data_IF_616969668292
#
_entry.id   IF_616969668292
#
_cell.length_a   1.000
_cell.length_b   1.000
_cell.length_c   1.000
_cell.angle_alpha   90.00
_cell.angle_beta   90.00
_cell.angle_gamma   90.00
#
_symmetry.space_group_name_H-M   'P 1'
#
loop_
_entity.id
_entity.type
_entity.pdbx_description
1 polymer ?
#
# COMPACT_ATOMS: atom_id res chain seq x y z
N UNK A 1 17.46 -59.95 -11.53
CA UNK A 1 16.96 -59.16 -12.24
C UNK A 1 16.09 -58.40 -11.30
N UNK A 2 16.31 -58.53 -9.93
CA UNK A 2 14.83 -57.92 -9.66
C UNK A 2 15.61 -56.78 -8.04
N UNK A 3 16.90 -56.47 -8.35
CA UNK A 3 17.18 -54.98 -7.03
C UNK A 3 17.22 -54.00 -7.68
N UNK A 4 16.97 -53.72 -8.76
CA UNK A 4 16.76 -51.97 -9.19
C UNK A 4 15.53 -51.03 -8.81
N UNK A 5 14.34 -51.72 -8.53
CA UNK A 5 13.12 -51.40 -8.52
C UNK A 5 13.62 -50.69 -6.66
N UNK A 6 13.69 -51.70 -5.95
CA UNK A 6 14.11 -50.77 -4.23
C UNK A 6 14.83 -49.61 -4.51
N UNK A 7 15.96 -49.85 -5.09
CA UNK A 7 17.41 -48.72 -4.90
C UNK A 7 16.29 -47.39 -5.40
N UNK A 8 16.02 -47.02 -6.80
CA UNK A 8 15.24 -46.29 -7.24
C UNK A 8 14.07 -45.61 -6.34
N UNK A 9 13.35 -46.37 -5.54
CA UNK A 9 12.42 -45.87 -4.83
C UNK A 9 12.58 -45.22 -3.70
N UNK A 10 14.07 -46.10 -3.06
CA UNK A 10 15.04 -46.04 -1.49
C UNK A 10 15.14 -44.42 -2.17
N UNK A 11 16.36 -44.05 -3.02
CA UNK A 11 16.72 -42.62 -3.92
C UNK A 11 15.73 -41.65 -4.11
N UNK A 12 14.94 -42.34 -4.70
CA UNK A 12 13.87 -40.65 -4.44
C UNK A 12 13.01 -40.19 -3.52
N UNK A 13 12.81 -41.31 -2.64
CA UNK A 13 12.54 -40.70 -1.03
C UNK A 13 13.16 -40.12 -0.49
N UNK A 14 14.77 -40.19 -0.77
CA UNK A 14 15.85 -39.97 0.51
C UNK A 14 15.83 -38.29 -0.35
N UNK A 15 15.73 -37.87 -1.64
CA UNK A 15 15.59 -36.74 -2.00
C UNK A 15 14.67 -35.62 -1.85
N UNK A 16 12.99 -36.70 -1.60
CA UNK A 16 11.87 -36.01 -1.36
C UNK A 16 11.95 -35.62 0.18
N UNK A 17 12.48 -36.34 1.08
CA UNK A 17 12.23 -36.00 2.75
C UNK A 17 13.24 -35.07 2.84
N UNK A 18 14.63 -35.32 2.14
CA UNK A 18 15.81 -33.59 2.30
C UNK A 18 14.93 -32.66 1.98
N UNK A 19 14.51 -32.61 0.34
CA UNK A 19 13.34 -31.05 0.02
C UNK A 19 12.84 -30.90 1.66
N UNK A 20 11.53 -32.01 1.52
CA UNK A 20 10.77 -31.18 3.13
C UNK A 20 11.22 -31.62 4.03
N UNK A 21 12.60 -31.38 4.59
CA UNK A 21 13.08 -30.61 5.41
C UNK A 21 13.76 -29.65 5.18
N UNK A 22 14.08 -29.44 4.30
CA UNK A 22 15.04 -28.01 3.81
C UNK A 22 13.88 -26.76 3.43
N UNK A 23 12.50 -27.09 3.64
CA UNK A 23 11.07 -26.42 3.06
C UNK A 23 10.69 -26.04 5.11
N UNK A 24 10.60 -27.44 5.54
CA UNK A 24 10.35 -26.79 7.45
C UNK A 24 11.56 -26.46 7.63
N UNK A 25 12.47 -26.63 7.42
CA UNK A 25 13.87 -25.68 8.59
C UNK A 25 14.06 -24.62 7.54
N UNK A 26 13.41 -24.09 6.87
CA UNK A 26 13.80 -22.45 5.72
C UNK A 26 12.36 -22.13 6.70
N UNK A 27 11.11 -22.57 6.99
CA UNK A 27 10.10 -21.68 7.54
C UNK A 27 10.41 -21.49 9.17
N UNK A 28 11.00 -22.20 9.51
CA UNK A 28 11.33 -22.37 10.87
C UNK A 28 12.32 -21.29 11.41
N UNK A 29 13.16 -21.21 9.80
CA UNK A 29 14.37 -20.10 10.56
C UNK A 29 13.47 -19.04 9.96
N UNK A 30 12.85 -18.65 8.81
CA UNK A 30 12.20 -17.36 8.87
C UNK A 30 11.59 -16.73 10.01
N UNK A 31 10.88 -17.72 10.83
CA UNK A 31 10.17 -17.39 11.94
C UNK A 31 10.85 -17.05 13.31
N UNK A 32 11.99 -17.85 13.03
CA UNK A 32 12.79 -17.45 14.56
C UNK A 32 13.61 -16.66 14.25
N UNK A 33 13.79 -15.71 13.02
CA UNK A 33 14.84 -14.64 12.33
C UNK A 33 13.94 -13.27 12.92
N UNK A 34 12.62 -13.60 13.03
CA UNK A 34 11.56 -12.76 13.55
C UNK A 34 12.02 -12.42 15.43
N UNK A 35 11.68 -13.55 15.59
CA UNK A 35 11.83 -13.41 17.30
C UNK A 35 13.01 -12.78 17.83
N UNK A 36 14.24 -13.02 16.96
CA UNK A 36 15.55 -12.79 17.41
C UNK A 36 15.96 -10.96 16.89
N UNK A 37 15.48 -10.61 15.95
CA UNK A 37 15.23 -9.14 15.17
C UNK A 37 14.47 -8.18 15.24
N UNK A 38 14.57 -7.29 16.92
CA UNK A 38 13.27 -6.97 17.30
C UNK A 38 13.22 -5.48 16.18
N UNK A 39 12.27 -5.55 15.48
CA UNK A 39 11.71 -4.31 14.66
C UNK A 39 12.08 -4.67 13.34
N UNK A 40 11.76 -4.47 12.14
CA UNK A 40 10.48 -3.35 11.81
C UNK A 40 10.01 -3.94 10.68
N UNK A 41 8.05 -3.61 10.49
CA UNK A 41 7.42 -4.02 9.58
C UNK A 41 7.39 -4.13 7.96
N UNK A 42 8.25 -5.79 7.49
CA UNK A 42 8.70 -6.52 5.87
C UNK A 42 7.15 -7.21 6.62
N UNK A 43 6.22 -7.27 5.83
CA UNK A 43 5.21 -7.98 6.16
C UNK A 43 4.97 -9.65 6.04
N UNK A 44 4.55 -10.19 7.47
CA UNK A 44 4.42 -11.38 8.11
C UNK A 44 5.11 -12.50 6.51
N UNK A 45 4.47 -12.49 5.47
CA UNK A 45 4.64 -13.45 3.91
C UNK A 45 5.55 -13.00 3.62
N UNK A 46 6.46 -11.93 3.51
CA UNK A 46 7.70 -11.59 3.13
C UNK A 46 8.42 -12.08 4.02
N UNK A 47 8.47 -12.26 5.23
CA UNK A 47 9.49 -12.66 6.65
C UNK A 47 9.50 -14.61 5.85
N UNK A 48 8.25 -14.82 5.79
CA UNK A 48 7.98 -16.89 5.62
C UNK A 48 8.93 -16.72 3.77
N UNK A 49 8.48 -15.99 2.63
CA UNK A 49 9.32 -16.35 1.58
C UNK A 49 11.04 -16.17 1.38
N UNK A 50 11.31 -15.03 2.05
CA UNK A 50 12.50 -15.01 2.26
C UNK A 50 13.50 -16.15 3.61
N UNK A 51 12.77 -16.85 4.13
CA UNK A 51 13.27 -17.49 5.16
C UNK A 51 13.36 -19.03 4.37
N UNK A 52 12.16 -19.71 3.51
CA UNK A 52 12.26 -20.29 2.63
C UNK A 52 13.68 -20.04 0.92
N UNK A 53 13.51 -19.32 0.40
CA UNK A 53 14.26 -18.67 -0.27
C UNK A 53 15.81 -18.60 0.59
N UNK A 54 16.00 -18.24 1.54
CA UNK A 54 17.28 -17.91 2.18
C UNK A 54 17.88 -19.31 2.21
N UNK A 55 17.12 -20.32 2.60
CA UNK A 55 17.52 -21.98 3.27
C UNK A 55 17.94 -22.59 1.86
N UNK A 56 16.74 -22.23 1.04
CA UNK A 56 17.35 -23.11 -0.77
C UNK A 56 18.57 -22.54 -1.31
N UNK A 57 18.45 -21.25 -0.99
CA UNK A 57 19.92 -20.42 -1.64
C UNK A 57 21.11 -21.02 -0.96
N UNK A 58 21.11 -21.16 0.42
CA UNK A 58 22.02 -21.42 1.51
C UNK A 58 22.85 -22.63 0.99
N UNK A 59 21.74 -24.06 0.40
CA UNK A 59 22.07 -25.36 0.38
C UNK A 59 22.73 -25.20 -1.07
N UNK A 60 22.81 -24.21 -1.86
CA UNK A 60 22.79 -24.43 -2.99
C UNK A 60 24.39 -23.71 -3.05
N UNK A 61 24.81 -22.73 -2.64
CA UNK A 61 26.08 -22.10 -2.50
C UNK A 61 26.95 -22.76 -1.73
N UNK A 62 26.76 -23.86 -0.94
CA UNK A 62 27.50 -24.60 -0.51
C UNK A 62 27.92 -25.55 -1.33
N UNK A 63 26.91 -26.17 -2.19
CA UNK A 63 27.14 -27.09 -2.98
C UNK A 63 28.28 -26.20 -4.32
N UNK A 64 27.62 -24.97 -4.60
CA UNK A 64 28.45 -24.41 -5.46
C UNK A 64 29.78 -23.99 -5.56
N UNK A 65 30.39 -24.27 -3.83
CA UNK A 65 31.79 -23.87 -2.98
C UNK A 65 32.43 -24.89 -3.07
N UNK A 66 31.77 -26.33 -3.44
CA UNK A 66 32.23 -27.55 -3.38
C UNK A 66 32.03 -28.44 -2.08
N UNK A 67 31.65 -28.00 -1.16
CA UNK A 67 31.13 -28.28 0.20
C UNK A 67 29.99 -29.41 0.38
N UNK A 68 30.65 -30.45 0.93
CA UNK A 68 29.08 -31.52 1.01
C UNK A 68 28.62 -30.92 2.22
N UNK A 69 27.12 -30.69 1.31
CA UNK A 69 25.35 -30.46 2.61
C UNK A 69 25.52 -31.72 3.60
N UNK A 70 25.41 -31.01 4.72
CA UNK A 70 25.13 -32.06 6.17
C UNK A 70 23.90 -32.67 6.09
N UNK A 71 24.33 -34.03 6.06
CA UNK A 71 23.20 -35.11 6.16
C UNK A 71 21.97 -34.13 6.92
N UNK A 72 20.32 -34.67 6.62
CA UNK A 72 19.73 -34.01 7.10
C UNK A 72 19.37 -34.72 8.77
N UNK A 73 19.17 -33.78 9.95
CA UNK A 73 19.23 -33.60 11.35
C UNK A 73 20.44 -33.49 12.05
N UNK A 74 21.31 -33.47 11.03
CA UNK A 74 22.86 -32.75 11.96
C UNK A 74 22.65 -31.51 12.15
N UNK A 75 23.02 -30.88 13.71
CA UNK A 75 23.01 -30.03 14.05
C UNK A 75 23.41 -28.72 13.16
N UNK A 76 24.45 -29.53 12.08
CA UNK A 76 25.17 -28.40 11.23
C UNK A 76 23.55 -28.19 10.04
N UNK A 77 23.61 -28.75 9.70
CA UNK A 77 21.92 -28.77 9.05
C UNK A 77 20.79 -27.35 9.28
N UNK A 78 20.65 -27.35 10.23
CA UNK A 78 19.92 -25.80 10.74
C UNK A 78 20.91 -24.87 10.66
N UNK A 79 22.07 -24.81 11.27
CA UNK A 79 23.34 -23.76 11.54
C UNK A 79 23.40 -23.23 9.96
N UNK A 80 23.36 -23.90 8.59
CA UNK A 80 23.81 -23.64 8.12
C UNK A 80 22.60 -23.12 7.43
N UNK A 81 21.74 -23.56 7.06
CA UNK A 81 19.85 -23.33 7.00
C UNK A 81 19.77 -21.19 7.21
N UNK A 82 19.91 -21.50 9.04
CA UNK A 82 19.64 -19.92 9.52
C UNK A 82 20.61 -18.86 8.83
N UNK A 83 21.84 -19.06 8.81
CA UNK A 83 23.31 -18.44 8.36
C UNK A 83 22.68 -17.78 7.04
N UNK A 84 22.50 -18.55 6.10
CA UNK A 84 21.86 -18.56 4.92
C UNK A 84 20.83 -17.44 4.66
N UNK A 85 19.75 -17.36 5.91
CA UNK A 85 18.23 -17.24 5.78
C UNK A 85 18.87 -15.86 6.40
N UNK A 86 19.62 -14.83 7.59
CA UNK A 86 20.21 -14.19 8.09
C UNK A 86 21.07 -13.61 7.26
N UNK A 87 22.13 -14.21 6.17
CA UNK A 87 22.53 -13.23 5.05
C UNK A 87 21.83 -12.59 4.02
N UNK A 88 20.97 -13.75 3.66
CA UNK A 88 19.46 -12.67 2.47
C UNK A 88 19.16 -12.04 3.12
N UNK A 89 18.03 -12.07 4.29
CA UNK A 89 17.39 -10.90 4.96
C UNK A 89 17.87 -9.49 4.98
N UNK A 90 19.62 -9.77 5.79
CA UNK A 90 20.44 -8.72 5.98
C UNK A 90 20.79 -7.84 4.80
N UNK A 91 20.71 -8.39 3.86
CA UNK A 91 21.31 -8.08 2.15
C UNK A 91 20.12 -7.30 1.76
N UNK A 92 19.18 -7.95 1.43
CA UNK A 92 17.59 -7.52 1.09
C UNK A 92 17.25 -5.96 1.77
N UNK A 93 17.46 -5.90 3.10
CA UNK A 93 17.06 -5.07 3.90
C UNK A 93 17.85 -3.80 3.78
N UNK A 94 19.81 -3.92 3.46
CA UNK A 94 21.04 -2.91 3.56
C UNK A 94 20.25 -2.17 1.90
N UNK A 95 20.13 -2.96 0.99
CA UNK A 95 19.26 -2.81 -0.25
C UNK A 95 18.06 -2.03 -0.35
N UNK A 96 17.57 -2.60 0.44
CA UNK A 96 16.34 -1.69 0.73
C UNK A 96 16.24 0.04 1.20
N UNK A 97 17.69 0.01 2.30
CA UNK A 97 17.87 1.80 2.91
C UNK A 97 18.66 2.07 1.87
N UNK A 98 19.06 1.92 0.92
CA UNK A 98 19.62 2.63 -0.12
C UNK A 98 18.91 3.69 -1.09
N UNK A 99 17.93 2.54 -1.62
CA UNK A 99 16.13 2.82 -2.38
C UNK A 99 15.49 3.64 -1.60
N UNK A 100 15.55 4.13 -0.17
CA UNK A 100 14.92 5.65 -0.16
C UNK A 100 15.65 6.35 0.65
N UNK A 101 16.81 6.20 0.65
CA UNK A 101 17.88 7.92 1.36
C UNK A 101 17.76 8.85 -0.07
N UNK A 102 17.85 8.02 -1.19
CA UNK A 102 17.29 8.71 -2.61
C UNK A 102 15.87 9.17 -2.82
N UNK A 103 15.01 8.69 -1.93
CA UNK A 103 13.56 9.36 -1.96
C UNK A 103 13.40 10.30 -1.08
N UNK A 104 14.28 10.71 -0.17
CA UNK A 104 14.26 11.60 0.78
C UNK A 104 14.95 12.89 0.71
N UNK A 105 15.85 12.96 -0.31
CA UNK A 105 16.15 14.60 -0.94
C UNK A 105 15.51 15.50 -1.57
N UNK A 106 14.40 15.08 -2.41
CA UNK A 106 13.40 15.72 -3.56
C UNK A 106 12.25 16.43 -2.66
N UNK A 107 12.24 16.34 -1.19
CA UNK A 107 11.50 17.50 -0.59
C UNK A 107 11.96 18.40 0.31
N UNK A 108 13.00 19.27 -0.55
CA UNK A 108 13.34 21.04 0.44
C UNK A 108 11.95 20.98 1.15
N UNK A 109 12.25 21.64 2.23
CA UNK A 109 11.32 21.73 2.84
C UNK A 109 11.43 23.44 3.20
N UNK A 110 11.73 24.31 2.74
CA UNK A 110 12.04 25.61 2.25
C UNK A 110 10.35 26.53 1.78
N UNK A 111 9.67 26.68 2.74
CA UNK A 111 7.75 28.05 2.96
C UNK A 111 8.55 28.77 2.28
N UNK A 112 7.73 28.47 1.08
CA UNK A 112 8.05 30.14 0.11
C UNK A 112 7.53 31.27 0.41
N UNK A 113 8.48 32.47 0.38
CA UNK A 113 8.14 33.40 0.99
C UNK A 113 7.11 34.01 0.25
N UNK A 114 6.04 35.35 1.23
CA UNK A 114 5.18 35.82 0.73
C UNK A 114 4.57 36.48 -0.99
N UNK A 115 6.24 36.51 -1.32
CA UNK A 115 6.02 37.03 -2.76
C UNK A 115 6.19 36.16 -3.70
N UNK A 116 6.49 34.58 -3.27
CA UNK A 116 6.11 33.51 -4.19
C UNK A 116 5.00 33.11 -4.07
N UNK A 117 3.88 33.59 -3.24
CA UNK A 117 3.01 33.16 -3.02
C UNK A 117 2.07 33.79 -3.89
N UNK A 118 2.18 35.27 -4.31
CA UNK A 118 1.77 35.52 -5.57
C UNK A 118 2.13 35.29 -6.84
N UNK A 119 3.27 34.78 -6.88
CA UNK A 119 3.49 33.68 -7.81
C UNK A 119 3.02 32.64 -8.35
N UNK A 120 2.77 32.06 -7.52
CA UNK A 120 1.86 31.07 -7.63
C UNK A 120 0.61 30.54 -7.32
N UNK A 121 0.27 31.67 -7.52
CA UNK A 121 -1.38 32.12 -7.28
C UNK A 121 -1.48 32.61 -8.67
N UNK A 122 -0.76 33.26 -9.58
CA UNK A 122 -0.78 33.77 -10.81
C UNK A 122 -0.42 32.94 -11.75
N UNK A 123 -0.06 31.87 -11.60
CA UNK A 123 0.26 30.60 -12.24
C UNK A 123 -0.76 29.58 -12.43
N UNK A 124 -1.58 30.20 -11.55
CA UNK A 124 -3.28 28.74 -11.29
C UNK A 124 -4.57 29.71 -12.16
N UNK A 125 -3.89 30.76 -12.63
CA UNK A 125 -5.44 31.96 -13.38
C UNK A 125 -6.26 31.09 -14.73
N UNK A 126 -6.17 29.94 -14.76
CA UNK A 126 -7.23 28.82 -15.24
C UNK A 126 -7.81 27.89 -14.39
N UNK A 127 -7.49 27.54 -13.75
CA UNK A 127 -7.85 26.29 -12.51
C UNK A 127 -8.52 27.13 -11.51
N UNK A 128 -8.11 28.44 -10.75
CA UNK A 128 -8.85 28.89 -9.97
C UNK A 128 -10.29 29.50 -9.88
N UNK A 129 -10.08 29.84 -11.53
CA UNK A 129 -11.23 30.50 -12.46
C UNK A 129 -12.24 29.29 -12.50
N UNK A 130 -11.96 28.05 -12.83
CA UNK A 130 -12.86 27.01 -12.78
C UNK A 130 -13.28 26.21 -10.98
N UNK A 131 -12.44 26.39 -10.02
CA UNK A 131 -12.81 26.01 -8.68
C UNK A 131 -13.40 27.00 -8.11
N UNK A 132 -12.97 27.71 -8.50
CA UNK A 132 -13.52 29.63 -7.90
C UNK A 132 -15.33 29.51 -8.56
N UNK A 133 -15.18 29.62 -9.86
CA UNK A 133 -17.02 29.07 -9.92
C UNK A 133 -17.55 28.08 -9.69
N UNK A 134 -16.68 26.54 -9.58
CA UNK A 134 -17.28 25.52 -9.00
C UNK A 134 -17.74 25.66 -7.53
N UNK A 135 -17.44 26.69 -6.74
CA UNK A 135 -17.04 26.64 -5.45
C UNK A 135 -18.55 28.24 -5.04
N UNK A 136 -18.35 28.62 -6.18
CA UNK A 136 -19.70 29.75 -6.41
C UNK A 136 -21.09 29.22 -6.28
N UNK A 137 -21.28 27.63 -7.10
CA UNK A 137 -21.98 26.91 -6.84
C UNK A 137 -21.88 26.05 -6.06
N UNK A 138 -22.76 26.30 -4.62
CA UNK A 138 -22.86 25.23 -3.18
C UNK A 138 -23.45 24.28 -3.68
N UNK A 139 -23.12 23.63 -4.69
CA UNK A 139 -23.74 21.69 -5.04
C UNK A 139 -23.02 20.96 -4.20
N UNK A 140 -23.88 20.51 -3.24
CA UNK A 140 -22.95 19.26 -2.47
C UNK A 140 -22.26 18.59 -3.19
N UNK A 141 -20.84 18.38 -3.74
CA UNK A 141 -20.48 17.52 -4.46
C UNK A 141 -20.03 16.34 -4.49
N UNK A 142 -20.56 15.62 -2.66
CA UNK A 142 -20.15 14.69 -1.91
C UNK A 142 -20.99 13.44 -2.44
N UNK A 143 -22.40 13.79 -3.46
CA UNK A 143 -23.63 12.70 -4.09
C UNK A 143 -23.29 12.22 -5.59
N UNK A 144 -22.30 13.38 -6.17
CA UNK A 144 -22.71 13.12 -7.42
C UNK A 144 -21.34 12.30 -8.55
N UNK A 145 -20.92 11.14 -7.18
CA UNK A 145 -19.35 11.04 -7.59
C UNK A 145 -19.48 9.16 -8.27
N UNK A 146 -20.64 8.39 -7.46
CA UNK A 146 -20.89 6.73 -7.71
C UNK A 146 -21.39 6.78 -9.15
N UNK A 147 -22.63 7.86 -9.65
CA UNK A 147 -23.64 8.02 -10.67
C UNK A 147 -22.49 8.23 -12.06
N UNK A 148 -22.15 9.39 -11.99
CA UNK A 148 -20.99 9.50 -13.21
C UNK A 148 -20.50 8.80 -14.01
N UNK A 149 -19.65 7.95 -12.93
CA UNK A 149 -18.68 6.28 -13.68
C UNK A 149 -19.69 5.70 -13.77
N UNK A 150 -20.86 5.44 -13.06
CA UNK A 150 -21.40 4.21 -14.02
C UNK A 150 -21.99 4.73 -15.21
N UNK A 151 -22.25 5.84 -15.55
CA UNK A 151 -22.89 6.29 -16.92
C UNK A 151 -22.19 6.43 -17.76
N UNK A 152 -21.05 5.55 -17.67
CA UNK A 152 -19.82 5.52 -18.91
C UNK A 152 -19.97 3.95 -18.84
N UNK A 153 -20.35 3.25 -18.35
CA UNK A 153 -20.33 1.78 -18.83
C UNK A 153 -20.80 1.00 -19.60
N UNK A 154 -20.15 0.55 -20.52
CA UNK A 154 -20.57 -0.42 -21.65
C UNK A 154 -20.93 -1.67 -21.22
N UNK A 155 -21.78 -2.60 -22.02
CA UNK A 155 -22.23 -3.70 -21.38
C UNK A 155 -21.64 -4.62 -21.33
N UNK A 156 -20.10 -5.08 -22.27
CA UNK A 156 -19.10 -5.58 -22.08
C UNK A 156 -18.35 -5.74 -20.83
N UNK A 157 -17.80 -4.16 -20.09
CA UNK A 157 -17.20 -4.10 -19.16
C UNK A 157 -18.16 -4.20 -18.04
N UNK A 158 -19.62 -4.17 -17.92
CA UNK A 158 -20.42 -4.86 -16.74
C UNK A 158 -20.35 -5.98 -16.74
N UNK A 159 -20.40 -7.28 -17.73
CA UNK A 159 -20.01 -8.34 -17.67
C UNK A 159 -18.53 -8.91 -17.53
N UNK A 160 -17.81 -8.18 -17.62
CA UNK A 160 -16.86 -8.46 -16.82
C UNK A 160 -16.73 -7.86 -15.14
N UNK A 161 -17.22 -7.00 -15.46
CA UNK A 161 -17.20 -6.66 -13.58
C UNK A 161 -17.89 -8.14 -13.08
N UNK A 162 -18.76 -8.76 -13.20
CA UNK A 162 -19.46 -9.56 -12.85
C UNK A 162 -18.36 -10.86 -12.73
N UNK A 163 -18.11 -11.14 -14.38
CA UNK A 163 -17.05 -12.53 -14.18
C UNK A 163 -16.22 -12.19 -13.00
N UNK A 164 -15.54 -11.36 -13.31
CA UNK A 164 -14.28 -11.25 -12.31
C UNK A 164 -14.57 -11.09 -10.65
N UNK A 165 -15.70 -10.74 -10.25
CA UNK A 165 -16.48 -10.40 -8.99
C UNK A 165 -16.83 -12.07 -8.58
N UNK A 166 -17.56 -12.68 -9.48
CA UNK A 166 -17.66 -14.12 -8.98
C UNK A 166 -16.64 -15.00 -9.18
N UNK A 167 -15.60 -14.92 -10.31
CA UNK A 167 -14.24 -15.71 -10.61
C UNK A 167 -13.23 -15.52 -9.11
N UNK A 168 -13.65 -14.44 -8.48
CA UNK A 168 -12.52 -14.16 -7.29
C UNK A 168 -13.57 -14.49 -5.90
N UNK A 169 -14.66 -15.09 -5.80
CA UNK A 169 -15.12 -15.74 -4.51
C UNK A 169 -14.68 -16.78 -4.24
N UNK A 170 -14.71 -16.87 -2.73
CA UNK A 170 -14.16 -18.14 -2.44
C UNK A 170 -15.43 -19.20 -2.96
N UNK A 171 -16.71 -18.89 -2.70
CA UNK A 171 -17.64 -20.14 -3.19
C UNK A 171 -17.51 -20.60 -4.51
N UNK A 172 -17.28 -19.78 -5.43
CA UNK A 172 -16.81 -20.03 -6.78
C UNK A 172 -15.63 -21.12 -6.70
N UNK A 173 -14.40 -20.73 -6.34
CA UNK A 173 -13.06 -21.86 -6.22
C UNK A 173 -13.65 -22.88 -5.78
N UNK A 174 -14.25 -23.40 -4.69
CA UNK A 174 -14.84 -24.16 -3.83
C UNK A 174 -16.30 -25.18 -4.68
N UNK A 175 -16.98 -24.55 -5.61
CA UNK A 175 -17.90 -25.76 -6.40
C UNK A 175 -16.76 -26.04 -7.17
N UNK A 176 -16.09 -25.19 -8.05
CA UNK A 176 -15.25 -25.25 -9.18
C UNK A 176 -14.54 -26.56 -9.29
N UNK A 177 -13.74 -26.51 -7.36
CA UNK A 177 -13.07 -27.84 -7.14
C UNK A 177 -14.21 -29.35 -6.73
N UNK A 178 -15.27 -28.54 -6.78
CA UNK A 178 -16.05 -29.72 -6.34
C UNK A 178 -16.69 -30.21 -7.68
N UNK A 179 -16.49 -29.54 -8.27
CA UNK A 179 -17.03 -29.94 -10.35
C UNK A 179 -15.97 -30.59 -10.87
N UNK A 180 -14.83 -30.27 -10.62
CA UNK A 180 -13.47 -31.21 -11.07
C UNK A 180 -13.46 -32.23 -10.09
N UNK A 181 -13.59 -32.58 -9.02
CA UNK A 181 -14.18 -33.89 -8.65
C UNK A 181 -15.07 -34.65 -8.36
N UNK A 182 -15.96 -33.72 -8.74
CA UNK A 182 -16.98 -34.94 -9.46
C UNK A 182 -16.97 -35.37 -10.70
N UNK A 183 -16.00 -34.86 -11.61
CA UNK A 183 -16.01 -35.22 -13.06
C UNK A 183 -15.03 -36.84 -12.79
N UNK A 184 -14.23 -36.13 -11.92
CA UNK A 184 -13.07 -37.23 -12.24
C UNK A 184 -13.65 -38.49 -12.04
N UNK A 185 -14.07 -38.16 -10.32
CA UNK A 185 -15.24 -39.21 -9.95
C UNK A 185 -15.75 -40.33 -10.80
N UNK A 186 -17.01 -39.38 -11.47
CA UNK A 186 -17.57 -39.90 -12.68
C UNK A 186 -17.53 -40.55 -13.48
N UNK A 187 -15.95 -40.15 -14.60
CA UNK A 187 -15.49 -40.74 -15.49
C UNK A 187 -14.69 -41.89 -14.74
N UNK A 188 -14.02 -41.69 -13.41
CA UNK A 188 -13.41 -43.26 -13.33
C UNK A 188 -14.05 -44.28 -12.55
N UNK A 189 -15.64 -44.00 -12.22
CA UNK A 189 -16.07 -45.14 -11.85
C UNK A 189 -16.94 -45.49 -13.04
N UNK A 190 -16.97 -44.73 -14.16
CA UNK A 190 -17.63 -45.58 -15.41
C UNK A 190 -16.86 -46.71 -16.57
N UNK A 191 -17.55 -47.97 -16.31
CA UNK A 191 -16.80 -49.03 -16.73
C UNK A 191 -16.42 -48.39 -18.97
N UNK A 192 -17.41 -47.50 -19.14
CA UNK A 192 -16.81 -46.63 -20.40
C UNK A 192 -17.10 -45.07 -20.31
N UNK A 193 -15.83 -44.90 -19.76
CA UNK A 193 -15.55 -43.47 -19.62
C UNK A 193 -15.92 -42.56 -20.93
N UNK A 194 -16.22 -41.82 -20.53
CA UNK A 194 -16.45 -40.41 -21.87
C UNK A 194 -15.51 -39.57 -21.61
N UNK A 195 -14.55 -39.35 -20.81
CA UNK A 195 -13.40 -38.64 -20.80
C UNK A 195 -12.21 -39.46 -19.83
N UNK A 196 -11.37 -40.85 -21.14
CA UNK A 196 -10.47 -41.58 -20.42
C UNK A 196 -9.38 -40.58 -19.52
N UNK A 197 -8.35 -41.27 -18.48
CA UNK A 197 -7.44 -41.03 -17.99
C UNK A 197 -6.37 -40.32 -19.49
N UNK A 198 -6.33 -39.60 -19.84
CA UNK A 198 -5.28 -38.23 -19.07
C UNK A 198 -5.90 -37.27 -19.11
N UNK A 199 -7.74 -37.10 -19.14
CA UNK A 199 -8.34 -36.34 -19.26
C UNK A 199 -8.37 -35.06 -20.31
N UNK A 200 -8.68 -35.35 -21.37
CA UNK A 200 -8.36 -34.40 -22.35
C UNK A 200 -9.28 -33.12 -22.81
N UNK A 201 -10.43 -33.71 -22.49
CA UNK A 201 -11.66 -33.15 -22.58
C UNK A 201 -11.64 -31.91 -21.71
N UNK A 202 -11.37 -32.20 -20.23
CA UNK A 202 -11.54 -31.38 -19.30
C UNK A 202 -9.98 -30.32 -19.23
N UNK A 203 -8.85 -31.18 -19.74
CA UNK A 203 -7.48 -30.68 -19.75
C UNK A 203 -8.08 -28.95 -20.94
N UNK A 204 -8.50 -29.32 -22.24
CA UNK A 204 -9.26 -28.32 -23.17
C UNK A 204 -10.04 -27.05 -22.35
N UNK A 205 -11.09 -27.71 -21.94
CA UNK A 205 -11.71 -26.82 -20.96
C UNK A 205 -10.91 -25.58 -20.25
N UNK A 206 -10.02 -26.01 -19.00
CA UNK A 206 -9.70 -25.53 -18.36
C UNK A 206 -8.37 -24.29 -19.29
N UNK A 207 -8.08 -24.77 -20.14
CA UNK A 207 -7.03 -24.42 -20.81
C UNK A 207 -7.92 -23.18 -21.70
N UNK A 208 -8.78 -23.60 -22.02
CA UNK A 208 -9.48 -22.76 -22.61
C UNK A 208 -10.52 -21.74 -21.66
N UNK A 209 -10.77 -21.82 -20.57
CA UNK A 209 -11.16 -21.13 -19.56
C UNK A 209 -9.87 -20.10 -18.57
N UNK A 210 -8.74 -20.19 -18.53
CA UNK A 210 -7.51 -19.96 -18.08
C UNK A 210 -7.05 -18.39 -19.37
N UNK A 211 -6.96 -19.00 -20.35
CA UNK A 211 -6.71 -18.43 -21.52
C UNK A 211 -7.72 -16.79 -21.60
N UNK A 212 -8.75 -16.98 -21.16
CA UNK A 212 -9.91 -15.85 -21.70
C UNK A 212 -9.95 -15.27 -19.93
N UNK A 213 -9.18 -15.63 -18.72
CA UNK A 213 -9.61 -15.23 -17.66
C UNK A 213 -8.30 -14.25 -17.42
N UNK A 214 -7.51 -14.43 -18.12
CA UNK A 214 -6.06 -13.29 -17.53
C UNK A 214 -6.43 -12.14 -18.40
N UNK A 215 -6.81 -12.10 -19.88
CA UNK A 215 -7.54 -10.61 -19.86
C UNK A 215 -8.85 -9.95 -19.37
N UNK A 216 -9.45 -11.02 -18.70
CA UNK A 216 -10.45 -10.34 -18.22
C UNK A 216 -10.57 -10.06 -16.93
N UNK A 217 -9.38 -10.51 -16.16
CA UNK A 217 -8.93 -10.47 -14.72
C UNK A 217 -7.75 -8.77 -15.19
N UNK A 218 -7.40 -8.45 -16.29
CA UNK A 218 -6.32 -7.48 -16.39
C UNK A 218 -7.38 -6.37 -16.94
N UNK A 219 -8.31 -6.25 -17.48
CA UNK A 219 -9.90 -5.68 -18.14
C UNK A 219 -10.14 -4.88 -16.29
N UNK A 220 -10.40 -6.00 -15.42
CA UNK A 220 -11.03 -5.40 -13.86
C UNK A 220 -10.12 -5.17 -13.56
N UNK A 221 -8.98 -5.12 -13.72
CA UNK A 221 -7.72 -4.55 -12.71
C UNK A 221 -7.69 -3.14 -13.38
N UNK A 222 -7.25 -2.74 -14.82
CA UNK A 222 -6.98 -1.95 -15.66
C UNK A 222 -8.76 -0.67 -15.10
N UNK A 223 -9.67 -1.25 -14.97
CA UNK A 223 -10.95 -0.76 -14.56
C UNK A 223 -10.63 0.12 -12.86
N UNK A 224 -10.88 -0.88 -12.09
CA UNK A 224 -10.65 -0.79 -10.79
C UNK A 224 -9.54 0.78 -10.48
N UNK A 225 -8.26 -0.11 -11.38
CA UNK A 225 -6.94 1.16 -10.98
C UNK A 225 -7.09 2.65 -11.68
N UNK A 226 -8.41 3.00 -12.35
CA UNK A 226 -9.12 3.67 -13.22
C UNK A 226 -9.97 4.49 -12.24
N UNK A 227 -10.90 4.04 -11.27
CA UNK A 227 -11.61 4.38 -10.34
C UNK A 227 -10.72 4.66 -9.07
N UNK A 228 -9.38 4.17 -9.01
CA UNK A 228 -8.85 4.51 -7.81
C UNK A 228 -7.94 5.91 -8.13
N UNK A 229 -7.34 5.82 -9.62
CA UNK A 229 -7.44 7.14 -9.67
C UNK A 229 -7.88 8.44 -9.57
N UNK A 230 -8.84 8.15 -10.02
CA UNK A 230 -10.22 9.16 -10.11
C UNK A 230 -10.42 9.80 -8.72
N UNK A 231 -10.82 8.98 -7.46
CA UNK A 231 -10.95 9.21 -6.31
C UNK A 231 -9.80 9.85 -5.88
N UNK A 232 -8.59 9.27 -5.64
CA UNK A 232 -7.37 10.02 -5.18
C UNK A 232 -7.09 11.41 -5.93
N UNK A 233 -7.55 11.72 -7.35
CA UNK A 233 -7.80 13.22 -7.51
C UNK A 233 -8.81 13.80 -7.28
N UNK A 234 -9.71 13.42 -6.67
CA UNK A 234 -10.92 14.49 -6.22
C UNK A 234 -10.86 14.38 -4.95
N UNK A 235 -9.71 13.55 -4.07
CA UNK A 235 -9.09 13.75 -2.59
C UNK A 235 -8.75 14.66 -2.69
N UNK A 236 -7.91 14.87 -3.94
CA UNK A 236 -6.65 16.11 -3.91
C UNK A 236 -7.41 17.53 -4.08
N UNK A 237 -8.38 17.33 -5.15
CA UNK A 237 -9.27 18.62 -4.84
C UNK A 237 -9.65 19.37 -3.61
N UNK A 238 -9.90 18.21 -2.89
CA UNK A 238 -10.99 18.74 -1.96
C UNK A 238 -10.00 18.54 -1.19
N UNK A 239 -8.85 18.29 -0.29
CA UNK A 239 -7.64 18.66 0.05
C UNK A 239 -7.23 20.26 -0.39
N UNK A 240 -6.95 20.45 -1.31
CA UNK A 240 -6.29 21.77 -1.89
C UNK A 240 -7.41 23.02 -1.63
N UNK A 241 -9.29 22.70 -1.44
CA UNK A 241 -10.26 23.04 -1.45
C UNK A 241 -10.11 24.07 0.53
N UNK A 242 -9.84 22.94 1.39
CA UNK A 242 -9.85 22.64 2.66
C UNK A 242 -8.20 24.17 3.01
N UNK A 243 -7.56 23.82 2.24
CA UNK A 243 -6.34 24.48 2.42
C UNK A 243 -6.64 25.71 1.92
N UNK A 244 -7.41 26.14 0.89
CA UNK A 244 -7.40 27.50 0.54
C UNK A 244 -8.86 28.22 1.79
N UNK A 245 -9.40 27.41 2.21
CA UNK A 245 -10.71 27.87 2.73
C UNK A 245 -9.95 27.99 4.58
N UNK A 246 -8.89 27.29 4.69
CA UNK A 246 -8.00 27.79 5.91
C UNK A 246 -7.47 28.68 5.99
N UNK A 247 -6.11 28.98 4.76
CA UNK A 247 -5.77 30.26 4.26
C UNK A 247 -6.43 31.85 4.70
N UNK A 248 -7.95 31.39 3.80
CA UNK A 248 -8.61 32.35 4.03
C UNK A 248 -9.16 32.55 5.44
N UNK A 249 -9.50 31.92 6.37
CA UNK A 249 -9.50 31.65 7.71
C UNK A 249 -8.47 32.94 8.51
N UNK A 250 -7.16 32.23 8.06
CA UNK A 250 -6.09 32.88 8.67
C UNK A 250 -5.99 34.11 8.26
N UNK A 251 -5.92 34.67 7.27
CA UNK A 251 -6.02 36.14 6.58
C UNK A 251 -7.33 36.59 7.60
N UNK A 252 -8.60 36.71 7.66
CA UNK A 252 -9.61 37.35 8.30
C UNK A 252 -9.19 37.15 9.44
N UNK A 253 -8.69 36.27 10.44
CA UNK A 253 -7.87 36.04 11.88
C UNK A 253 -6.95 37.56 12.31
N UNK A 254 -6.01 37.23 11.22
CA UNK A 254 -5.47 38.37 10.93
C UNK A 254 -5.39 39.77 11.24
N UNK A 255 -6.14 39.65 10.20
CA UNK A 255 -7.20 40.98 10.40
C UNK A 255 -7.98 41.75 11.48
N UNK A 256 -8.92 40.75 11.35
CA UNK A 256 -9.61 41.00 13.25
C UNK A 256 -8.41 41.26 14.19
N UNK A 257 -7.61 40.42 14.64
CA UNK A 257 -6.74 40.87 15.80
C UNK A 257 -5.62 42.33 14.96
N UNK A 258 -5.40 42.81 13.94
CA UNK A 258 -4.68 44.12 13.82
C UNK A 258 -6.14 45.30 14.26
N UNK A 259 -6.93 45.02 13.60
CA UNK A 259 -8.32 45.56 14.69
C UNK A 259 -8.47 46.01 16.04
N UNK A 260 -8.13 44.97 16.20
CA UNK A 260 -8.22 44.63 18.16
C UNK A 260 -7.02 45.41 18.93
N UNK A 261 -6.13 45.25 17.63
CA UNK A 261 -4.51 45.78 18.35
C UNK A 261 -4.70 47.31 18.01
N UNK A 262 -5.41 47.47 17.24
CA UNK A 262 -5.72 49.18 16.91
C UNK A 262 -6.33 49.48 18.17
N UNK A 263 -7.97 49.42 18.38
CA UNK A 263 -8.40 49.58 19.61
C UNK A 263 -7.96 49.59 20.83
N UNK A 264 -7.14 48.57 21.38
CA UNK A 264 -6.73 48.57 22.40
C UNK A 264 -5.29 49.80 22.81
N UNK A 265 -4.72 50.55 21.22
CA UNK A 265 -3.63 51.39 21.14
C UNK A 265 -4.40 52.62 21.51
N UNK A 266 -5.61 52.13 20.96
CA UNK A 266 -6.33 54.10 21.27
C UNK A 266 -6.64 54.18 22.48
N UNK A 267 -7.46 52.83 23.34
CA UNK A 267 -8.05 52.85 24.59
C UNK A 267 -7.00 53.73 25.64
N UNK A 268 -5.25 52.81 25.12
CA UNK A 268 -3.99 53.19 26.34
C UNK A 268 -3.87 54.57 25.98
N UNK A 269 -3.94 54.93 24.70
CA UNK A 269 -3.53 56.36 24.26
C UNK A 269 -4.31 57.68 25.30
N UNK A 270 -5.71 57.59 25.52
CA UNK A 270 -7.11 57.63 25.97
C UNK A 270 -6.63 58.19 27.55
N UNK A 271 -6.09 56.55 28.02
CA UNK A 271 -5.83 56.51 29.72
C UNK A 271 -4.51 57.50 29.68
N UNK A 272 -3.54 57.28 28.93
CA UNK A 272 -2.52 58.24 28.72
C UNK A 272 -3.33 59.89 29.22
N UNK A 273 -3.72 60.38 28.25
CA UNK A 273 -4.75 61.52 28.21
C UNK A 273 -4.60 61.97 29.36
N UNK A 274 -5.85 60.77 30.14
CA UNK A 274 -6.52 61.25 30.98
C UNK A 274 -5.79 61.14 32.52
N UNK A 275 -4.62 60.45 32.63
CA UNK A 275 -3.82 60.59 33.44
C UNK A 275 -2.80 61.56 33.94
N UNK A 276 -2.87 62.00 32.69
CA UNK A 276 -1.92 63.48 32.23
C UNK A 276 -3.09 64.71 32.53
N UNK A 277 -3.96 64.59 32.42
CA UNK A 277 -5.05 65.60 32.37
C UNK A 277 -5.15 65.73 34.27
N UNK A 278 -5.53 64.55 34.80
CA UNK A 278 -5.20 64.38 36.31
C UNK A 278 -3.52 64.99 36.76
N UNK A 279 -3.31 64.67 36.30
CA UNK A 279 -1.98 64.81 36.71
C UNK A 279 -1.67 66.62 37.16
N UNK A 280 -2.06 67.30 35.79
CA UNK A 280 -1.78 68.33 35.50
C UNK A 280 -3.01 69.34 36.54
N UNK A 281 -4.16 68.82 37.45
CA UNK A 281 -5.18 68.96 37.96
C UNK A 281 -4.49 69.14 39.27
N UNK A 282 -3.88 68.48 39.45
CA UNK A 282 -3.08 67.92 40.83
C UNK A 282 -2.37 68.90 41.34
N UNK A 283 -1.35 69.39 40.10
CA UNK A 283 -0.27 70.45 40.32
C UNK A 283 -1.15 71.52 40.42
N UNK A 284 -2.25 71.86 39.78
CA UNK A 284 -2.88 73.12 40.02
C UNK A 284 -3.88 73.26 41.34
N UNK A 285 -3.80 72.25 42.07
CA UNK A 285 -4.30 72.42 43.36
C UNK A 285 -3.58 72.73 44.27
N UNK A 286 -1.98 71.71 44.24
CA UNK A 286 -0.79 72.09 45.03
C UNK A 286 -0.41 74.00 45.44
N UNK A 287 -0.18 74.36 44.00
CA UNK A 287 -0.33 75.64 43.53
C UNK A 287 -0.62 76.40 44.71
N UNK A 288 -2.30 76.33 44.30
CA UNK A 288 -3.34 77.01 45.14
C UNK A 288 -3.76 77.31 46.49
N UNK A 289 -2.80 75.92 47.00
CA UNK A 289 -2.96 75.56 48.41
C UNK A 289 -1.88 76.50 49.25
N UNK A 290 -0.42 76.34 48.32
CA UNK A 290 0.42 77.33 48.70
C UNK A 290 0.13 79.23 49.27
#
# INVERSE_FOLDING_TARGET
>A
MHTRTSVEVICTREEYMQAVVWLISGLLAGWLARLVMKERRIGFLADFTLGILGGVSGAWMLRSVGGSVPPAGSPAHLAVAVIGAMVLVGVARLLSRFTRRVKISARSGAVPGMSDLEAYVRRLGKVERRVFNALLRRQTIAQDITESFQEQLTFGQRVSDKIAEFGGSWTFLGLFAAFMLGWIFLNSAQDRPFDPFPFILLNLLLSCLAAVQAPVIMMSQNRQAAKDRFEAQQDYQVNLKAEMEIMSIQAKLDEARELQWKSLLELQNRQMEILSRMEQRLELLERNAE
#
